data_IF_221741935075
#
_entry.id   IF_221741935075
#
_cell.length_a   1.000
_cell.length_b   1.000
_cell.length_c   1.000
_cell.angle_alpha   90.00
_cell.angle_beta   90.00
_cell.angle_gamma   90.00
#
_symmetry.space_group_name_H-M   'P 1'
#
loop_
_entity.id
_entity.type
_entity.pdbx_description
1 polymer ?
#
# COMPACT_ATOMS: atom_id res chain seq x y z
N UNK A 1 5.05 -10.20 -23.25
CA UNK A 1 4.06 -9.24 -23.00
C UNK A 1 3.97 -8.45 -23.40
N UNK A 2 2.81 -7.56 -24.70
CA UNK A 2 2.74 -6.47 -25.16
C UNK A 2 2.20 -5.76 -24.20
N UNK A 3 2.94 -4.05 -24.61
CA UNK A 3 2.40 -3.14 -23.30
C UNK A 3 1.09 -2.81 -22.77
N UNK A 4 0.36 -3.24 -23.92
CA UNK A 4 -1.31 -3.24 -23.34
C UNK A 4 -1.65 -4.19 -21.76
N UNK A 5 -0.97 -5.31 -22.42
CA UNK A 5 -1.51 -6.29 -21.55
C UNK A 5 -0.82 -6.42 -20.54
N UNK A 6 1.04 -5.55 -20.06
CA UNK A 6 1.87 -5.31 -18.99
C UNK A 6 1.01 -4.16 -17.95
N UNK A 7 0.35 -3.08 -18.83
CA UNK A 7 -0.46 -1.76 -18.08
C UNK A 7 -1.60 -2.88 -17.76
N UNK A 8 -2.88 -3.77 -18.27
CA UNK A 8 -3.56 -4.15 -17.47
C UNK A 8 -3.57 -5.17 -16.14
N UNK A 9 -2.18 -5.86 -16.47
CA UNK A 9 -1.53 -6.69 -15.42
C UNK A 9 -1.26 -5.70 -14.29
N UNK A 10 -0.35 -4.90 -14.56
CA UNK A 10 -0.08 -3.99 -13.39
C UNK A 10 -0.99 -2.99 -12.85
N UNK A 11 -1.93 -2.60 -13.52
CA UNK A 11 -3.43 -2.05 -12.77
C UNK A 11 -4.11 -3.15 -11.65
N UNK A 12 -4.37 -4.19 -12.45
CA UNK A 12 -5.47 -5.22 -11.24
C UNK A 12 -4.19 -5.50 -10.19
N UNK A 13 -3.14 -5.59 -10.26
CA UNK A 13 -2.33 -6.07 -9.05
C UNK A 13 -2.36 -4.86 -8.20
N UNK A 14 -2.13 -3.82 -8.70
CA UNK A 14 -1.70 -2.70 -7.98
C UNK A 14 -2.88 -2.37 -7.14
N UNK A 15 -4.34 -2.59 -7.96
CA UNK A 15 -5.60 -2.32 -7.04
C UNK A 15 -5.49 -2.99 -5.77
N UNK A 16 -5.53 -4.57 -6.34
CA UNK A 16 -5.64 -5.83 -5.12
C UNK A 16 -4.71 -5.32 -4.38
N UNK A 17 -3.28 -5.20 -4.22
CA UNK A 17 -2.74 -4.50 -3.47
C UNK A 17 -3.11 -3.15 -2.53
N UNK A 18 -3.59 -2.54 -3.00
CA UNK A 18 -4.21 -0.71 -2.45
C UNK A 18 -4.99 -1.35 -1.59
N UNK A 19 -6.47 -2.18 -1.71
CA UNK A 19 -7.75 -2.94 -1.46
C UNK A 19 -7.04 -3.32 -0.24
N UNK A 20 -5.84 -4.61 -0.11
CA UNK A 20 -5.00 -4.93 1.01
C UNK A 20 -4.42 -4.63 1.69
N UNK A 21 -3.92 -3.34 1.93
CA UNK A 21 -3.06 -2.68 2.29
C UNK A 21 -4.07 -1.53 3.35
N UNK A 22 -5.16 -1.05 2.21
CA UNK A 22 -6.13 -0.05 2.98
C UNK A 22 -7.10 -1.03 4.26
N UNK A 23 -7.10 -2.20 4.11
CA UNK A 23 -7.81 -3.08 4.46
C UNK A 23 -6.62 -3.65 5.73
N UNK A 24 -5.75 -4.01 5.98
CA UNK A 24 -5.24 -4.63 6.42
C UNK A 24 -4.33 -3.81 7.88
N UNK A 25 -3.52 -2.81 6.95
CA UNK A 25 -2.81 -2.00 7.73
C UNK A 25 -3.18 -0.44 7.92
N UNK A 26 -3.60 -0.52 9.24
CA UNK A 26 -3.76 1.58 10.04
C UNK A 26 -3.05 2.44 9.27
N UNK A 27 -1.84 2.39 9.46
CA UNK A 27 -1.11 3.08 8.92
C UNK A 27 -1.39 4.12 7.36
N UNK A 28 -1.59 2.71 6.54
CA UNK A 28 -1.82 3.56 5.28
C UNK A 28 -3.59 3.81 5.09
N UNK A 29 -4.31 3.23 5.81
CA UNK A 29 -5.66 3.34 5.64
C UNK A 29 -5.98 4.64 6.66
N UNK A 30 -5.49 5.12 7.53
CA UNK A 30 -5.27 6.09 8.46
C UNK A 30 -4.89 7.38 7.24
N UNK A 31 -3.80 7.12 6.62
CA UNK A 31 -3.26 8.19 5.71
C UNK A 31 -4.43 8.28 4.11
N UNK A 32 -5.23 7.33 3.74
CA UNK A 32 -5.82 7.74 2.83
C UNK A 32 -7.16 8.34 3.22
N UNK A 33 -7.65 7.86 4.61
CA UNK A 33 -8.85 8.81 5.11
C UNK A 33 -8.83 10.02 5.60
N UNK A 34 -7.43 10.45 5.56
CA UNK A 34 -6.90 11.63 6.34
C UNK A 34 -7.26 12.78 4.78
N UNK A 35 -6.93 11.86 3.78
CA UNK A 35 -6.69 12.74 2.68
C UNK A 35 -8.23 12.30 1.48
N UNK A 36 -8.93 12.19 2.07
CA UNK A 36 -10.32 11.73 1.62
C UNK A 36 -10.49 10.29 0.37
N UNK A 37 -9.28 9.71 0.27
CA UNK A 37 -9.37 8.78 -0.18
C UNK A 37 -9.48 7.13 -0.02
N UNK A 38 -10.35 6.23 -0.75
CA UNK A 38 -10.31 5.23 -0.93
C UNK A 38 -9.76 4.03 -2.11
N UNK A 39 -9.42 3.02 -2.04
CA UNK A 39 -9.46 1.99 -2.79
C UNK A 39 -10.04 2.59 -3.99
N UNK A 40 -11.32 2.36 -4.09
CA UNK A 40 -12.33 2.62 -5.33
C UNK A 40 -12.19 4.44 -5.87
N UNK A 41 -11.27 5.26 -5.42
CA UNK A 41 -10.58 6.13 -5.84
C UNK A 41 -9.97 5.95 -7.65
N UNK A 42 -9.59 4.70 -7.29
CA UNK A 42 -8.26 3.99 -7.73
C UNK A 42 -9.13 3.28 -9.50
N UNK A 43 -8.84 4.16 -10.29
CA UNK A 43 -9.69 3.23 -11.69
C UNK A 43 -8.70 3.05 -12.68
N UNK A 44 -7.70 4.06 -12.71
CA UNK A 44 -6.64 3.79 -13.89
C UNK A 44 -5.28 3.94 -13.09
N UNK A 45 -4.23 3.29 -13.93
CA UNK A 45 -2.67 3.50 -13.30
C UNK A 45 -2.52 4.84 -12.97
N UNK A 46 -2.98 6.29 -13.44
CA UNK A 46 -2.59 7.24 -13.80
C UNK A 46 -2.56 7.72 -11.97
N UNK A 47 -3.89 7.47 -11.45
CA UNK A 47 -5.01 7.73 -10.02
C UNK A 47 -3.89 7.10 -9.00
N UNK A 48 -2.64 6.18 -9.45
CA UNK A 48 -1.91 5.85 -8.69
C UNK A 48 -1.04 7.62 -7.52
N UNK A 49 -1.13 8.91 -8.26
CA UNK A 49 -1.01 10.13 -7.92
C UNK A 49 -1.38 10.74 -6.75
N UNK A 50 -3.14 10.02 -6.46
CA UNK A 50 -3.55 10.63 -5.47
C UNK A 50 -3.24 9.95 -4.13
N UNK A 51 -2.89 8.68 -4.18
CA UNK A 51 -2.33 8.10 -2.75
C UNK A 51 -1.13 8.79 -2.05
N UNK A 52 -1.04 8.57 -0.73
CA UNK A 52 -0.12 9.16 0.25
C UNK A 52 0.95 9.04 -0.13
N UNK A 53 2.00 9.38 -0.25
CA UNK A 53 3.71 9.53 0.33
C UNK A 53 4.06 8.55 1.29
N UNK A 54 4.41 7.96 1.86
CA UNK A 54 5.22 7.47 2.78
C UNK A 54 7.07 8.78 3.35
N UNK A 55 6.81 8.98 3.94
CA UNK A 55 8.31 9.81 4.14
C UNK A 55 9.60 8.77 5.21
N UNK A 56 10.66 9.09 5.45
CA UNK A 56 11.40 8.46 6.10
C UNK A 56 11.03 8.23 7.63
N UNK A 57 10.38 9.74 8.06
CA UNK A 57 9.97 9.66 9.47
C UNK A 57 9.39 8.55 9.86
N UNK A 58 8.29 8.02 8.76
CA UNK A 58 7.34 7.01 9.12
C UNK A 58 7.93 6.17 9.51
N UNK A 59 8.73 5.49 8.94
CA UNK A 59 9.77 3.78 9.17
C UNK A 59 10.66 4.11 10.54
N UNK A 60 10.34 5.39 11.68
CA UNK A 60 11.01 5.70 12.49
C UNK A 60 10.21 5.59 13.22
N UNK A 61 9.16 6.59 13.52
CA UNK A 61 7.70 6.66 14.15
C UNK A 61 7.04 5.20 14.64
N UNK A 62 7.20 4.47 13.23
CA UNK A 62 6.49 3.09 13.48
C UNK A 62 7.13 1.92 13.91
N UNK A 63 8.29 1.98 13.89
CA UNK A 63 9.52 1.16 14.50
C UNK A 63 8.89 0.63 16.23
N UNK A 64 9.35 -1.15 16.31
CA UNK A 64 10.20 -1.67 15.15
C UNK A 64 8.92 -2.37 14.02
N UNK A 65 7.50 -2.43 14.35
CA UNK A 65 6.91 -3.15 13.37
C UNK A 65 5.41 -2.93 12.93
N UNK A 66 5.19 -1.42 13.43
CA UNK A 66 3.96 -0.58 13.14
C UNK A 66 3.55 -0.38 11.69
N UNK A 67 4.47 -0.91 10.28
CA UNK A 67 3.92 -0.47 9.26
C UNK A 67 3.97 -1.84 8.61
N UNK A 68 3.87 -2.98 9.65
CA UNK A 68 3.68 -4.38 8.87
C UNK A 68 2.29 -4.89 8.47
N UNK A 69 1.72 -5.04 7.79
CA UNK A 69 -0.01 -5.50 7.39
C UNK A 69 -0.39 -6.41 7.25
N UNK A 70 0.71 -7.93 7.24
CA UNK A 70 0.53 -9.25 7.59
C UNK A 70 0.69 -9.54 9.07
N UNK A 71 0.09 -10.56 9.49
CA UNK A 71 -0.45 -11.30 10.64
C UNK A 71 1.00 -12.08 10.43
N UNK A 72 1.75 -11.92 12.28
CA UNK A 72 2.99 -12.16 12.74
C UNK A 72 3.37 -13.82 12.44
N UNK A 73 2.58 -14.27 12.36
CA UNK A 73 2.50 -16.14 11.84
C UNK A 73 3.49 -16.03 10.12
N UNK A 74 2.82 -15.15 9.39
CA UNK A 74 2.97 -15.52 7.96
C UNK A 74 4.87 -14.22 8.06
N UNK A 75 4.86 -14.26 9.19
CA UNK A 75 6.94 -12.94 9.14
C UNK A 75 7.40 -14.07 9.60
N UNK A 76 8.57 -14.62 7.91
CA UNK A 76 9.19 -15.56 7.85
C UNK A 76 10.95 -14.65 8.09
N UNK A 77 10.93 -13.41 8.47
CA UNK A 77 11.59 -12.40 8.29
C UNK A 77 11.93 -11.21 9.30
N UNK A 78 12.49 -10.78 9.97
CA UNK A 78 12.72 -9.66 10.21
C UNK A 78 14.51 -9.64 10.39
N UNK A 79 14.72 -8.34 9.63
CA UNK A 79 16.17 -8.46 9.55
C UNK A 79 16.53 -6.46 10.35
N UNK A 80 16.70 -6.55 11.53
CA UNK A 80 17.28 -5.12 12.14
C UNK A 80 18.59 -5.14 12.92
N UNK A 81 19.48 -4.40 11.48
CA UNK A 81 20.53 -4.42 12.36
C UNK A 81 20.83 -2.77 12.25
#
# INVERSE_FOLDING_TARGET
>A
MPLEELRRVQYTLAKALIARVYERSEFYRRRMKEQGIGPDDIRTLDDIQKLPFMYKRDLRDTYPDGLFYAPRDELVRYHVS
#
